data_IF_188913131935
#
_entry.id   IF_188913131935
#
_cell.length_a   1.000
_cell.length_b   1.000
_cell.length_c   1.000
_cell.angle_alpha   90.00
_cell.angle_beta   90.00
_cell.angle_gamma   90.00
#
_symmetry.space_group_name_H-M   'P 1'
#
loop_
_entity.id
_entity.type
_entity.pdbx_description
1 polymer ?
#
# COMPACT_ATOMS: atom_id res chain seq x y z
N UNK A 1 -14.79 0.55 -3.42
CA UNK A 1 -15.16 0.49 -1.97
C UNK A 1 -13.90 0.62 -0.92
N UNK A 2 -14.04 1.58 -0.36
CA UNK A 2 -12.71 2.05 0.96
C UNK A 2 -12.71 0.96 1.30
N UNK A 3 -10.89 0.86 1.69
CA UNK A 3 -10.80 0.14 3.21
C UNK A 3 -11.48 0.38 4.30
N UNK A 4 -12.21 -0.43 4.97
CA UNK A 4 -13.43 -0.39 5.94
C UNK A 4 -12.85 -1.59 6.50
N UNK A 5 -11.53 -2.05 7.24
CA UNK A 5 -12.00 -3.62 8.02
C UNK A 5 -10.81 -3.06 8.81
N UNK A 6 -10.93 -3.56 10.40
CA UNK A 6 -10.29 -3.76 11.49
C UNK A 6 -8.24 -4.11 10.98
N UNK A 7 -7.49 -3.20 11.33
CA UNK A 7 -6.35 -3.59 11.13
C UNK A 7 -5.50 -2.40 10.28
N UNK A 8 -6.52 -1.22 9.64
CA UNK A 8 -5.97 -0.47 8.70
C UNK A 8 -5.42 0.62 9.71
N UNK A 9 -4.40 0.93 9.26
CA UNK A 9 -3.12 2.38 9.57
C UNK A 9 -3.15 3.10 9.01
N UNK A 10 -2.83 4.34 9.32
CA UNK A 10 -2.84 5.38 8.51
C UNK A 10 -0.84 5.77 8.69
N UNK A 11 -0.67 6.77 7.46
CA UNK A 11 0.84 6.68 7.12
C UNK A 11 0.74 8.64 6.58
N UNK A 12 1.48 9.18 6.86
CA UNK A 12 1.89 10.79 6.08
C UNK A 12 3.03 10.41 5.59
N UNK A 13 3.34 10.20 3.85
CA UNK A 13 3.81 10.55 3.27
C UNK A 13 4.43 11.85 2.61
N UNK A 14 5.43 12.18 2.51
CA UNK A 14 5.51 13.38 2.17
C UNK A 14 4.35 14.64 3.36
N UNK A 15 3.29 15.12 2.51
CA UNK A 15 2.61 16.09 2.83
C UNK A 15 1.09 15.27 2.45
N UNK A 16 1.49 13.66 1.75
CA UNK A 16 0.10 13.41 1.18
C UNK A 16 -0.49 12.04 2.48
N UNK A 17 -1.83 11.99 3.07
CA UNK A 17 -2.38 10.93 3.80
C UNK A 17 -2.61 9.54 3.08
N UNK A 18 -2.41 8.33 3.85
CA UNK A 18 -2.45 7.35 3.19
C UNK A 18 -2.76 6.54 4.63
N UNK A 19 -3.52 5.34 4.32
CA UNK A 19 -4.28 4.11 4.81
C UNK A 19 -3.78 2.98 4.02
N UNK A 20 -3.29 2.17 5.16
CA UNK A 20 -2.32 0.94 4.60
C UNK A 20 -3.23 -0.48 5.34
N UNK A 21 -3.06 -1.74 4.83
CA UNK A 21 -3.30 -2.53 5.90
C UNK A 21 -2.23 -3.87 5.10
N UNK A 22 -2.27 -5.21 6.60
CA UNK A 22 -1.25 -6.26 5.83
C UNK A 22 -2.43 -7.09 5.96
N UNK A 23 -2.50 -7.65 4.38
CA UNK A 23 -3.61 -8.70 3.77
C UNK A 23 -2.81 -9.91 3.73
N UNK A 24 -3.52 -10.92 4.40
CA UNK A 24 -2.37 -12.16 4.75
C UNK A 24 -3.21 -13.40 3.38
N UNK A 25 -3.34 -12.70 2.29
CA UNK A 25 -3.83 -13.73 1.30
C UNK A 25 -3.12 -14.21 0.34
N UNK A 26 -2.67 -15.66 0.28
CA UNK A 26 -1.95 -16.41 -0.83
C UNK A 26 -0.84 -16.29 -1.54
N UNK A 27 0.10 -16.86 -1.46
CA UNK A 27 1.44 -16.94 -1.87
C UNK A 27 1.72 -16.18 -2.81
N UNK A 28 3.12 -15.42 -2.96
CA UNK A 28 4.34 -15.97 -2.58
C UNK A 28 4.81 -15.51 -1.18
N UNK A 29 3.77 -14.23 -0.66
CA UNK A 29 4.10 -14.18 0.80
C UNK A 29 2.61 -12.82 1.24
N UNK A 30 3.15 -11.84 2.12
CA UNK A 30 2.53 -11.04 2.93
C UNK A 30 2.41 -9.82 2.01
N UNK A 31 1.19 -9.56 1.56
CA UNK A 31 0.53 -7.90 0.96
C UNK A 31 0.45 -7.31 1.97
N UNK A 32 0.98 -5.95 1.11
CA UNK A 32 1.12 -4.79 2.52
C UNK A 32 -0.18 -3.66 0.61
N UNK A 33 -1.60 -3.28 1.38
CA UNK A 33 -2.37 -2.42 0.48
C UNK A 33 -1.98 -1.65 1.33
N UNK A 34 -2.24 -0.12 0.17
CA UNK A 34 -1.69 1.10 0.50
C UNK A 34 -2.88 1.82 -0.37
N UNK A 35 -4.14 2.62 0.36
CA UNK A 35 -4.60 3.90 -0.47
C UNK A 35 -4.66 4.86 0.06
N UNK A 36 -4.54 6.18 -0.78
CA UNK A 36 -5.03 7.36 -0.15
C UNK A 36 -6.39 7.52 0.47
N UNK A 37 -5.81 8.51 1.57
CA UNK A 37 -7.22 8.27 2.88
C UNK A 37 -8.39 8.74 2.54
N UNK A 38 -8.46 9.52 0.92
CA UNK A 38 -10.18 9.34 1.00
C UNK A 38 -10.62 7.84 0.45
N UNK A 39 -10.11 6.91 0.19
CA UNK A 39 -10.45 5.78 -0.05
C UNK A 39 -10.75 5.68 -1.69
N UNK A 40 -10.87 6.80 -2.55
CA UNK A 40 -11.41 6.66 -3.80
C UNK A 40 -10.16 6.80 -4.55
N UNK A 41 -9.31 6.51 -4.68
CA UNK A 41 -8.58 7.02 -5.49
C UNK A 41 -8.10 5.25 -5.48
N UNK A 42 -6.99 4.61 -6.36
CA UNK A 42 -6.37 4.43 -7.13
C UNK A 42 -5.37 2.98 -5.99
N UNK A 43 -5.54 1.93 -5.29
CA UNK A 43 -4.95 1.24 -4.84
C UNK A 43 -3.73 0.71 -5.63
N UNK A 44 -2.71 0.42 -4.06
CA UNK A 44 -1.62 0.10 -4.71
C UNK A 44 -1.23 -1.11 -3.81
N UNK A 45 -0.66 -2.48 -4.44
CA UNK A 45 -0.32 -3.93 -3.38
C UNK A 45 1.07 -3.74 -3.86
N UNK A 46 2.30 -4.35 -2.84
CA UNK A 46 3.32 -4.86 -2.60
C UNK A 46 3.59 -6.38 -1.49
N UNK A 47 4.23 -7.12 -2.37
CA UNK A 47 4.03 -8.00 -1.66
C UNK A 47 5.74 -8.73 -1.10
N UNK A 48 5.77 -9.19 0.01
CA UNK A 48 7.25 -9.14 1.40
C UNK A 48 7.17 -10.58 1.59
N UNK A 49 8.23 -11.07 1.72
CA UNK A 49 8.47 -12.37 2.06
C UNK A 49 8.03 -12.25 3.55
N UNK A 50 7.40 -13.86 3.84
CA UNK A 50 7.19 -14.35 5.10
C UNK A 50 8.60 -14.04 5.96
N UNK A 51 8.08 -13.62 7.23
CA UNK A 51 9.21 -13.01 8.33
C UNK A 51 9.44 -11.54 8.18
N UNK A 52 9.17 -11.07 7.10
CA UNK A 52 9.66 -9.13 7.31
C UNK A 52 8.36 -8.93 7.84
N UNK A 53 9.23 -8.19 8.06
CA UNK A 53 8.66 -7.35 9.61
C UNK A 53 8.34 -5.90 9.03
N UNK A 54 7.24 -5.52 8.95
CA UNK A 54 6.00 -4.99 8.22
C UNK A 54 6.05 -3.55 9.52
N UNK A 55 7.02 -2.59 9.01
CA UNK A 55 7.27 -1.05 9.48
C UNK A 55 6.05 0.14 9.26
N UNK A 56 6.29 1.13 9.22
CA UNK A 56 5.71 2.21 9.34
C UNK A 56 6.43 2.94 8.02
N UNK A 57 8.06 2.79 8.45
CA UNK A 57 9.25 2.92 7.76
C UNK A 57 9.52 1.81 5.89
N UNK A 58 8.76 0.83 6.33
CA UNK A 58 8.96 -0.30 4.80
C UNK A 58 8.05 0.31 4.25
N UNK A 59 6.26 0.91 4.49
CA UNK A 59 5.58 1.11 3.82
C UNK A 59 5.77 2.28 3.19
N UNK A 60 6.43 3.42 3.73
CA UNK A 60 6.73 4.80 3.63
C UNK A 60 7.79 4.47 2.23
N UNK A 61 8.94 3.63 1.99
CA UNK A 61 9.83 3.26 1.00
C UNK A 61 8.91 2.78 -0.23
N UNK A 62 7.81 1.88 0.02
CA UNK A 62 7.10 1.38 -0.89
C UNK A 62 6.09 2.07 -1.50
N UNK A 63 5.60 3.36 -1.05
CA UNK A 63 4.93 4.69 -0.91
C UNK A 63 5.54 5.12 -2.02
N UNK A 64 6.99 5.66 -1.57
CA UNK A 64 7.52 6.39 -2.51
C UNK A 64 8.29 5.86 -3.60
N UNK A 65 8.50 4.09 -3.69
CA UNK A 65 8.65 3.45 -5.04
C UNK A 65 7.44 3.65 -5.72
N UNK A 66 6.55 3.17 -5.26
CA UNK A 66 5.15 2.91 -6.52
C UNK A 66 5.08 4.31 -6.88
N UNK A 67 5.10 5.61 -6.31
CA UNK A 67 4.89 6.55 -6.92
C UNK A 67 6.39 7.47 -8.06
N UNK A 68 7.24 6.74 -7.88
CA UNK A 68 8.35 7.00 -8.33
C UNK A 68 7.78 6.03 -10.12
N UNK A 69 7.56 4.62 -9.59
CA UNK A 69 7.02 4.15 -10.99
C UNK A 69 5.69 4.46 -11.60
N UNK A 70 5.16 5.41 -11.21
CA UNK A 70 3.59 6.10 -11.38
C UNK A 70 2.47 5.72 -11.18
N UNK A 71 2.25 5.27 -9.95
CA UNK A 71 1.22 5.31 -8.77
C UNK A 71 0.72 6.62 -9.06
N UNK A 72 -0.64 6.69 -9.39
CA UNK A 72 -1.71 7.78 -8.98
C UNK A 72 -2.49 7.56 -8.28
N UNK A 73 -2.19 8.01 -6.68
CA UNK A 73 -3.28 7.41 -5.69
C UNK A 73 -4.25 8.34 -5.82
N UNK A 74 -4.64 9.23 -6.14
CA UNK A 74 -5.37 10.45 -5.85
C UNK A 74 -6.61 9.84 -7.02
N UNK A 75 -5.91 9.23 -8.21
CA UNK A 75 -6.75 9.03 -9.44
C UNK A 75 -7.35 7.99 -9.45
N UNK A 76 -8.85 7.11 -9.57
CA UNK A 76 -9.48 6.02 -9.82
C UNK A 76 -8.64 5.03 -10.81
N UNK A 77 -8.59 3.98 -10.60
CA UNK A 77 -8.11 3.03 -11.41
C UNK A 77 -8.04 1.24 -10.76
N UNK A 78 -7.41 0.53 -11.45
CA UNK A 78 -7.17 -0.61 -11.24
C UNK A 78 -6.33 -0.77 -10.52
N UNK A 79 -6.27 -2.00 -9.18
CA UNK A 79 -5.33 -1.96 -8.06
C UNK A 79 -3.70 -2.19 -9.07
N UNK A 80 -2.53 -1.94 -8.82
CA UNK A 80 -1.36 -1.70 -9.38
C UNK A 80 -1.06 -2.76 -8.35
N UNK A 81 -0.12 -3.16 -8.71
CA UNK A 81 1.27 -4.53 -8.18
C UNK A 81 2.78 -3.63 -7.91
N UNK A 82 3.37 -3.45 -6.95
CA UNK A 82 4.64 -3.17 -7.39
C UNK A 82 5.75 -4.31 -6.69
N UNK A 83 6.34 -4.82 -7.45
CA UNK A 83 7.57 -5.71 -6.82
C UNK A 83 8.80 -4.74 -6.52
N UNK A 84 8.80 -5.17 -5.02
CA UNK A 84 10.69 -4.78 -4.87
C UNK A 84 11.83 -5.99 -5.48
N UNK A 85 12.52 -5.88 -5.93
CA UNK A 85 13.49 -6.05 -6.16
C UNK A 85 14.58 -6.37 -5.38
#
# INVERSE_FOLDING_TARGET
MTLRRKGTRRIVVGSRPYRWTVAPNDEPGLGIVVEHESGQGQRMVTWVEHGTVISPGLVKEVINHALEAGWHPEQPGVERVFRRE
#
